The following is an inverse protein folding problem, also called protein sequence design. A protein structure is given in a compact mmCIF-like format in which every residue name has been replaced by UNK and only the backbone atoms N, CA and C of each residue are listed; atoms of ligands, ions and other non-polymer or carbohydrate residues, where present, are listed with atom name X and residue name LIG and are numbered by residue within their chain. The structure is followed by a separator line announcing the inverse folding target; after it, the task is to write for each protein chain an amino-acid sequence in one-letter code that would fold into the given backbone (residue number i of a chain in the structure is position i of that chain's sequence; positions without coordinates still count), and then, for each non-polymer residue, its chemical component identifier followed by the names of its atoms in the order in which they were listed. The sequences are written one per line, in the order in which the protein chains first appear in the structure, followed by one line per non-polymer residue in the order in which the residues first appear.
data_IF_901648265187
#
_entry.id   IF_901648265187
#
_cell.length_a   1.000
_cell.length_b   1.000
_cell.length_c   1.000
_cell.angle_alpha   90.00
_cell.angle_beta   90.00
_cell.angle_gamma   90.00
#
_symmetry.space_group_name_H-M   'P 1'
#
loop_
_entity.id
_entity.type
_entity.pdbx_description
1 polymer ?
#
# COMPACT_ATOMS: atom_id res chain seq x y z
N UNK A 1 7.77 -13.60 19.89
CA UNK A 1 7.41 -12.30 19.60
C UNK A 1 8.64 -11.54 18.45
N UNK A 2 7.92 -10.95 17.44
CA UNK A 2 8.39 -10.08 16.59
C UNK A 2 8.83 -8.69 17.25
N UNK A 3 10.35 -8.65 16.65
CA UNK A 3 10.79 -6.68 17.34
C UNK A 3 10.05 -5.69 16.24
N UNK A 4 10.00 -4.75 17.20
CA UNK A 4 9.59 -3.53 16.46
C UNK A 4 10.84 -3.07 15.09
N UNK A 5 10.50 -2.44 14.73
CA UNK A 5 11.26 -1.63 13.94
C UNK A 5 12.04 -0.20 14.50
N UNK A 6 13.23 -0.69 14.12
CA UNK A 6 14.78 0.30 14.87
C UNK A 6 14.83 -0.52 16.21
N UNK A 7 14.05 -1.27 16.42
CA UNK A 7 14.56 -1.76 17.86
C UNK A 7 15.70 -1.93 17.78
N UNK A 8 16.81 -2.59 19.07
CA UNK A 8 18.41 -2.30 19.16
C UNK A 8 18.29 -4.07 19.24
N UNK A 9 19.07 -4.75 18.47
CA UNK A 9 19.72 -5.86 18.65
C UNK A 9 20.92 -6.41 19.54
N UNK A 10 20.80 -7.25 19.92
CA UNK A 10 22.31 -7.74 21.21
C UNK A 10 23.53 -7.59 20.10
N UNK A 11 23.69 -8.08 19.02
CA UNK A 11 24.56 -8.17 17.74
C UNK A 11 25.04 -6.78 17.91
N UNK A 12 24.32 -6.07 17.81
CA UNK A 12 24.13 -4.63 17.09
C UNK A 12 23.64 -4.16 16.08
N UNK A 13 23.13 -3.32 15.78
CA UNK A 13 21.92 -2.95 14.60
C UNK A 13 20.99 -3.10 15.12
N UNK A 14 19.87 -3.01 14.18
CA UNK A 14 18.58 -2.79 14.15
C UNK A 14 17.55 -3.47 13.81
N UNK A 15 16.41 -4.10 14.44
CA UNK A 15 15.68 -5.17 13.59
C UNK A 15 14.81 -4.18 11.98
N UNK A 16 14.32 -5.14 11.82
CA UNK A 16 13.48 -4.38 10.31
C UNK A 16 12.18 -4.42 10.23
N UNK A 17 11.42 -4.78 11.89
CA UNK A 17 10.11 -4.55 12.03
C UNK A 17 9.21 -5.52 11.42
N UNK A 18 8.56 -5.70 12.10
CA UNK A 18 7.29 -6.45 12.07
C UNK A 18 6.89 -6.66 10.63
N UNK A 19 6.20 -5.77 9.59
CA UNK A 19 5.92 -5.66 8.31
C UNK A 19 6.98 -6.50 7.26
N UNK A 20 8.24 -6.34 7.59
CA UNK A 20 8.90 -7.17 6.90
C UNK A 20 9.40 -8.47 6.61
N UNK A 21 8.56 -8.86 8.19
CA UNK A 21 8.48 -10.84 8.23
C UNK A 21 7.16 -10.59 7.41
N UNK A 22 6.07 -10.10 7.62
CA UNK A 22 4.61 -10.09 7.58
C UNK A 22 4.34 -10.47 6.18
N UNK A 23 5.52 -9.48 5.33
CA UNK A 23 5.73 -9.48 3.71
C UNK A 23 6.39 -10.97 3.16
N UNK A 24 6.70 -11.35 3.79
CA UNK A 24 7.34 -12.77 3.73
C UNK A 24 6.13 -14.26 3.93
N UNK A 25 5.67 -13.83 5.42
CA UNK A 25 5.20 -14.88 5.54
C UNK A 25 3.30 -14.44 4.11
N UNK A 26 3.08 -13.08 3.71
CA UNK A 26 2.17 -13.09 2.67
C UNK A 26 2.53 -13.59 1.41
N UNK A 27 3.62 -13.17 0.57
CA UNK A 27 4.12 -13.94 -0.20
C UNK A 27 4.50 -15.61 -0.28
N UNK A 28 4.65 -16.03 0.77
CA UNK A 28 4.63 -17.72 0.88
C UNK A 28 3.29 -18.05 0.79
N UNK A 29 2.31 -17.39 1.73
CA UNK A 29 0.99 -17.93 1.53
C UNK A 29 0.47 -17.59 0.14
N UNK A 30 0.94 -16.61 -0.61
CA UNK A 30 -0.01 -16.58 -2.20
C UNK A 30 0.74 -17.46 -3.01
N UNK A 31 2.07 -18.00 -2.77
CA UNK A 31 2.77 -18.84 -3.92
C UNK A 31 2.19 -20.24 -3.25
N UNK A 32 1.64 -20.64 -2.09
CA UNK A 32 1.29 -22.35 -1.81
C UNK A 32 -0.10 -22.44 -1.90
N UNK A 33 -0.39 -23.15 -2.66
CA UNK A 33 -1.77 -23.46 -3.07
C UNK A 33 -2.33 -24.59 -1.90
N UNK A 34 -3.28 -24.36 -1.51
CA UNK A 34 -3.84 -25.73 -0.26
C UNK A 34 -4.68 -26.41 -0.92
N UNK A 35 -3.64 -27.95 -0.60
CA UNK A 35 -5.07 -29.35 -0.95
C UNK A 35 -5.25 -29.74 -3.04
N UNK A 36 -4.66 -28.95 -3.39
CA UNK A 36 -4.85 -28.81 -4.49
C UNK A 36 -6.03 -28.50 -5.41
N UNK A 37 -6.47 -27.59 -4.58
CA UNK A 37 -7.91 -26.83 -5.07
C UNK A 37 -7.40 -25.41 -5.29
N UNK A 38 -8.35 -24.71 -6.31
CA UNK A 38 -8.26 -23.65 -6.17
C UNK A 38 -8.23 -22.41 -5.36
N UNK A 39 -8.58 -22.31 -3.64
CA UNK A 39 -8.15 -21.95 -2.50
C UNK A 39 -6.85 -21.28 -2.34
N UNK A 40 -6.24 -20.54 -1.84
CA UNK A 40 -4.97 -19.82 -1.92
C UNK A 40 -4.84 -20.39 -0.29
N UNK A 41 -3.71 -20.62 0.48
CA UNK A 41 -3.11 -20.52 1.32
C UNK A 41 -3.87 -19.01 2.35
N UNK A 42 -3.93 -19.34 3.21
CA UNK A 42 -4.24 -17.38 4.01
C UNK A 42 -3.41 -17.97 5.39
N UNK A 43 -3.04 -16.75 5.98
CA UNK A 43 -2.38 -16.42 7.16
C UNK A 43 -3.13 -16.19 8.11
N UNK A 44 -2.99 -16.38 9.61
CA UNK A 44 -3.90 -15.07 10.25
C UNK A 44 -2.72 -14.80 11.50
N UNK A 45 -3.06 -12.90 11.34
CA UNK A 45 -1.79 -12.34 12.35
C UNK A 45 -2.56 -11.48 13.83
N UNK A 46 -2.21 -11.75 14.49
CA UNK A 46 -2.79 -11.58 15.50
C UNK A 46 -1.54 -10.63 16.30
N UNK A 47 -2.45 -8.93 16.53
CA UNK A 47 -0.79 -8.05 16.98
C UNK A 47 -1.43 -7.17 18.14
N UNK A 48 -0.58 -7.08 19.71
CA UNK A 48 -0.75 -6.87 20.75
C UNK A 48 -0.65 -5.34 20.27
N UNK A 49 -1.87 -4.22 21.10
CA UNK A 49 -1.97 -3.24 21.16
C UNK A 49 -0.66 -2.06 21.33
N UNK A 50 0.09 -2.79 22.07
CA UNK A 50 0.99 -2.01 22.70
C UNK A 50 2.76 -2.12 22.08
N UNK A 51 2.28 -2.87 20.89
CA UNK A 51 3.14 -3.32 19.84
C UNK A 51 3.79 -1.83 19.19
N UNK A 52 5.17 -1.72 18.97
CA UNK A 52 6.08 -0.55 18.15
C UNK A 52 5.78 -0.34 16.78
N UNK A 53 5.27 -1.46 16.18
CA UNK A 53 4.60 -1.04 14.67
C UNK A 53 3.09 -0.97 14.37
N UNK A 54 2.12 -0.98 15.95
CA UNK A 54 1.18 -1.05 15.90
C UNK A 54 0.31 -0.20 14.18
N UNK A 55 0.57 1.43 14.64
CA UNK A 55 0.13 1.81 13.06
C UNK A 55 0.23 1.64 12.25
N UNK A 56 1.67 1.17 12.02
CA UNK A 56 1.67 0.79 10.29
C UNK A 56 1.16 -0.61 9.96
N UNK A 57 0.74 -1.65 11.15
CA UNK A 57 0.31 -2.93 11.16
C UNK A 57 -1.10 -2.59 10.90
N UNK A 58 -1.72 -1.66 11.33
CA UNK A 58 -2.95 -1.22 11.30
C UNK A 58 -3.22 -0.83 9.66
N UNK A 59 -2.59 0.75 9.59
CA UNK A 59 -2.55 1.21 8.05
C UNK A 59 -2.18 -0.25 6.90
N UNK A 60 -1.78 -0.99 7.30
CA UNK A 60 -1.15 -1.99 6.25
C UNK A 60 -2.16 -2.21 4.90
N UNK A 61 -3.28 -2.54 5.35
CA UNK A 61 -4.02 -2.97 4.09
C UNK A 61 -5.03 -2.34 3.88
N UNK A 62 -4.89 -0.99 4.27
CA UNK A 62 -5.82 0.00 3.29
C UNK A 62 -4.61 1.06 2.52
N UNK A 63 -3.34 0.85 3.41
CA UNK A 63 -2.40 1.48 2.21
C UNK A 63 -2.00 0.61 0.79
N UNK A 64 -1.88 -0.72 0.92
CA UNK A 64 -2.24 -1.61 -0.06
C UNK A 64 -3.32 -1.16 -1.03
N UNK A 65 -4.43 -1.49 -0.87
CA UNK A 65 -5.85 -1.34 -1.53
C UNK A 65 -5.33 0.36 -2.16
N UNK A 66 -5.24 1.47 -1.67
CA UNK A 66 -5.10 2.44 -2.07
C UNK A 66 -3.88 2.58 -3.12
N UNK A 67 -2.84 1.83 -3.34
CA UNK A 67 -1.92 1.09 -3.90
C UNK A 67 -2.79 0.76 -5.28
N UNK A 68 -3.76 0.04 -4.99
CA UNK A 68 -4.23 -0.79 -5.83
C UNK A 68 -5.13 0.41 -6.94
N UNK A 69 -5.86 0.77 -6.31
CA UNK A 69 -6.48 2.21 -6.55
C UNK A 69 -5.82 3.70 -7.67
N UNK A 70 -4.66 3.61 -7.01
CA UNK A 70 -3.70 4.58 -7.80
C UNK A 70 -3.04 3.60 -9.57
N UNK A 71 -2.72 2.40 -9.20
CA UNK A 71 -2.59 1.59 -10.40
C UNK A 71 -3.62 1.60 -11.48
N UNK A 72 -4.97 1.27 -10.60
CA UNK A 72 -5.98 1.39 -12.19
C UNK A 72 -6.31 2.77 -12.64
N UNK A 73 -6.05 3.95 -11.83
CA UNK A 73 -6.24 5.02 -12.21
C UNK A 73 -5.44 5.58 -13.08
N UNK A 74 -3.98 5.31 -12.51
CA UNK A 74 -2.74 5.70 -13.14
C UNK A 74 -2.39 5.28 -14.46
N UNK A 75 -2.83 4.07 -15.02
CA UNK A 75 -2.78 2.93 -16.21
C UNK A 75 -4.10 3.69 -16.98
N UNK A 76 -5.33 4.11 -16.71
CA UNK A 76 -6.04 4.52 -17.55
C UNK A 76 -6.03 6.03 -18.09
N UNK A 77 -5.59 6.65 -16.93
CA UNK A 77 -5.21 7.63 -17.72
C UNK A 77 -3.94 7.65 -18.41
N UNK A 78 -2.92 7.52 -17.98
CA UNK A 78 -1.83 6.54 -19.34
C UNK A 78 -2.55 6.42 -20.34
N UNK A 79 -3.20 5.33 -20.86
CA UNK A 79 -3.79 4.84 -22.18
C UNK A 79 -4.77 5.74 -22.75
N UNK A 80 -5.17 6.48 -21.95
CA UNK A 80 -6.18 7.71 -22.18
C UNK A 80 -5.54 8.84 -23.14
N UNK A 81 -4.29 9.46 -22.38
CA UNK A 81 -3.46 10.16 -22.73
C UNK A 81 -2.48 9.97 -24.20
N UNK A 82 -2.24 8.36 -23.90
CA UNK A 82 -1.35 8.00 -25.14
C UNK A 82 -2.29 7.88 -26.49
N UNK A 83 -3.22 7.36 -26.30
CA UNK A 83 -4.89 7.48 -27.33
C UNK A 83 -4.70 9.17 -27.64
N UNK A 84 -4.95 10.31 -27.22
CA UNK A 84 -4.98 11.37 -27.75
C UNK A 84 -4.01 12.22 -28.51
N UNK A 85 -2.91 11.57 -27.80
CA UNK A 85 -1.39 12.00 -28.36
C UNK A 85 -1.00 11.31 -30.05
N UNK A 86 -1.55 9.78 -30.16
CA UNK A 86 -1.69 9.10 -30.72
C UNK A 86 -2.71 9.64 -32.37
N UNK A 87 -3.76 9.80 -31.89
CA UNK A 87 -5.04 10.83 -32.28
C UNK A 87 -4.45 12.48 -33.35
N UNK A 88 -3.99 12.84 -32.13
CA UNK A 88 -3.54 14.57 -32.30
C UNK A 88 -2.41 14.55 -33.54
N UNK A 89 -1.93 13.52 -33.82
CA UNK A 89 -0.60 13.16 -35.09
C UNK A 89 -1.03 12.42 -35.87
N UNK A 90 -1.83 11.83 -35.86
CA UNK A 90 -2.38 10.82 -37.32
C UNK A 90 -3.34 11.33 -37.83
N UNK A 91 -4.40 12.21 -37.18
CA UNK A 91 -5.99 13.38 -37.47
C UNK A 91 -4.92 14.66 -38.10
N UNK A 92 -3.63 14.87 -38.06
CA UNK A 92 -3.24 16.01 -38.57
C UNK A 92 -3.56 15.74 -40.71
N UNK A 93 -3.57 16.79 -41.11
CA UNK A 93 -3.94 16.73 -42.68
C UNK A 93 -2.73 16.90 -43.48
N UNK A 94 -1.43 17.27 -42.66
CA UNK A 94 -0.28 16.89 -43.20
C UNK A 94 0.27 15.81 -42.82
N UNK A 95 1.18 15.31 -44.57
CA UNK A 95 1.53 13.89 -44.16
C UNK A 95 2.83 14.32 -44.56
N UNK A 96 3.51 15.54 -44.31
CA UNK A 96 4.99 15.16 -43.59
C UNK A 96 4.88 15.04 -42.12
N UNK A 97 6.15 13.90 -41.78
CA UNK A 97 6.12 13.73 -40.53
C UNK A 97 6.88 14.48 -39.49
N UNK A 98 7.21 15.38 -40.32
CA UNK A 98 7.99 16.73 -39.49
C UNK A 98 7.56 17.63 -38.78
N UNK A 99 6.46 17.88 -39.78
CA UNK A 99 5.49 19.22 -39.15
C UNK A 99 4.21 18.28 -37.92
N UNK A 100 3.81 17.22 -38.40
CA UNK A 100 2.71 16.36 -37.50
C UNK A 100 3.00 15.89 -36.26
N UNK A 101 4.68 15.98 -36.11
CA UNK A 101 4.73 15.35 -34.84
C UNK A 101 5.81 16.53 -34.34
N UNK A 102 5.63 18.02 -34.79
CA UNK A 102 6.34 18.95 -34.04
C UNK A 102 5.10 19.96 -33.39
N UNK A 103 5.46 20.08 -31.81
CA UNK A 103 4.09 20.78 -31.51
C UNK A 103 3.91 22.19 -31.77
N UNK A 104 4.95 22.64 -32.52
CA UNK A 104 4.71 24.17 -32.71
C UNK A 104 3.64 24.30 -33.86
N UNK A 105 3.99 23.54 -34.78
CA UNK A 105 3.19 23.76 -36.23
C UNK A 105 2.23 23.03 -35.65
N UNK A 106 2.10 21.70 -35.36
CA UNK A 106 0.81 20.58 -34.64
C UNK A 106 0.08 21.20 -33.54
N UNK A 107 -1.27 22.07 -33.81
CA UNK A 107 -1.72 22.02 -32.58
C UNK A 107 -2.36 21.66 -31.64
N UNK A 108 -3.26 20.66 -32.43
CA UNK A 108 -3.59 19.76 -31.46
C UNK A 108 -2.90 18.58 -30.82
N UNK A 109 -1.41 18.24 -31.21
CA UNK A 109 -0.51 17.55 -30.46
C UNK A 109 -0.33 18.41 -29.23
N UNK A 110 0.01 19.98 -29.87
CA UNK A 110 0.64 20.47 -28.23
C UNK A 110 -0.72 20.65 -27.16
N UNK A 111 -1.85 20.98 -27.74
CA UNK A 111 -2.82 20.76 -26.87
C UNK A 111 -2.60 19.11 -25.83
N UNK A 112 -3.13 18.16 -26.61
CA UNK A 112 -2.73 16.88 -25.68
C UNK A 112 -1.56 17.07 -25.15
N UNK A 113 -0.38 17.46 -25.60
CA UNK A 113 0.68 17.53 -24.89
C UNK A 113 0.75 18.22 -23.42
N UNK A 114 0.20 19.28 -23.71
CA UNK A 114 -0.43 20.56 -22.23
C UNK A 114 -1.19 19.22 -21.14
N UNK A 115 -2.22 18.69 -22.02
CA UNK A 115 -2.88 18.00 -20.81
C UNK A 115 -2.76 17.15 -20.09
N UNK A 116 -1.61 16.20 -21.49
CA UNK A 116 -1.07 14.92 -20.10
C UNK A 116 -0.67 15.65 -19.10
N UNK A 117 0.64 16.73 -19.61
CA UNK A 117 1.58 17.20 -18.60
C UNK A 117 0.45 18.01 -16.86
N UNK A 118 -1.14 18.36 -17.21
CA UNK A 118 -1.53 18.29 -16.03
C UNK A 118 -2.04 17.57 -15.87
N UNK A 119 -2.38 16.45 -16.13
CA UNK A 119 -2.87 15.30 -15.44
C UNK A 119 -1.90 14.21 -15.14
N UNK A 120 -0.06 14.96 -15.54
CA UNK A 120 0.50 14.10 -14.42
C UNK A 120 1.27 13.20 -14.80
N UNK A 121 0.90 13.06 -16.51
CA UNK A 121 2.01 12.33 -17.01
C UNK A 121 3.78 12.17 -17.17
N UNK A 122 3.85 11.65 -17.17
CA UNK A 122 5.76 11.27 -17.00
C UNK A 122 5.89 12.22 -17.95
N UNK A 123 7.07 13.17 -18.53
CA UNK A 123 7.72 13.30 -19.81
C UNK A 123 8.39 12.32 -20.41
N UNK A 124 9.15 11.20 -19.40
CA UNK A 124 9.34 9.92 -20.44
C UNK A 124 8.32 9.38 -21.44
N UNK A 125 7.23 8.84 -20.79
CA UNK A 125 5.78 8.15 -21.69
C UNK A 125 5.67 9.40 -22.77
N UNK A 126 5.27 10.73 -22.55
CA UNK A 126 5.21 11.56 -23.58
C UNK A 126 5.94 11.74 -24.72
N UNK A 127 6.77 11.55 -24.14
CA UNK A 127 8.46 11.02 -25.33
C UNK A 127 8.31 9.93 -26.07
N UNK A 128 7.93 8.82 -25.12
CA UNK A 128 8.11 7.08 -25.99
C UNK A 128 6.73 7.01 -26.84
N UNK A 129 5.61 7.70 -26.49
CA UNK A 129 4.56 7.89 -27.40
C UNK A 129 4.77 8.74 -29.31
N UNK A 130 5.47 10.00 -28.41
CA UNK A 130 5.87 10.52 -29.73
C UNK A 130 7.16 9.64 -30.58
N UNK A 131 8.12 9.24 -30.02
CA UNK A 131 8.90 8.29 -31.02
C UNK A 131 8.27 6.94 -30.95
N UNK A 132 7.38 6.29 -30.88
CA UNK A 132 6.61 5.20 -31.54
C UNK A 132 6.04 6.25 -32.88
N UNK A 133 5.43 7.23 -32.76
CA UNK A 133 4.70 7.73 -33.75
C UNK A 133 5.82 7.65 -35.06
N UNK A 134 7.04 8.53 -34.58
CA UNK A 134 8.20 8.65 -35.80
C UNK A 134 8.30 7.71 -36.58
N UNK A 135 8.44 6.11 -35.82
CA UNK A 135 8.74 4.64 -36.05
C UNK A 135 7.03 4.47 -36.88
N UNK A 136 6.22 5.14 -36.79
CA UNK A 136 4.91 4.78 -38.43
C UNK A 136 3.86 4.06 -36.70
N UNK A 137 3.72 4.19 -35.95
CA UNK A 137 3.00 3.00 -34.79
C UNK A 137 1.76 4.20 -34.86
N UNK A 138 0.28 3.20 -35.39
CA UNK A 138 -0.51 4.78 -35.09
C UNK A 138 -1.85 4.42 -33.99
N UNK A 139 -0.94 3.68 -33.25
CA UNK A 139 -1.60 3.33 -31.83
C UNK A 139 -0.84 2.51 -30.92
N UNK A 140 -1.25 2.84 -29.44
CA UNK A 140 -0.08 1.97 -28.24
C UNK A 140 -1.66 1.24 -27.62
N UNK A 141 -1.15 0.28 -27.36
CA UNK A 141 -1.94 -0.58 -26.47
C UNK A 141 -1.41 -0.55 -25.01
N UNK A 142 -1.66 -0.01 -24.00
CA UNK A 142 -0.69 -0.50 -22.68
C UNK A 142 -1.90 -1.04 -21.78
N UNK A 143 -1.21 -2.25 -21.01
CA UNK A 143 -1.84 -2.74 -20.27
C UNK A 143 -2.97 -2.39 -18.76
N UNK A 144 -3.66 -2.08 -19.20
CA UNK A 144 -4.77 -1.02 -17.70
C UNK A 144 -4.80 -2.10 -16.87
N UNK A 145 -4.60 -1.65 -15.84
CA UNK A 145 -5.16 -2.49 -14.50
C UNK A 145 -6.73 -2.59 -14.27
N UNK A 146 -7.21 -3.62 -13.84
CA UNK A 146 -8.49 -3.65 -12.96
C UNK A 146 -8.55 -3.85 -11.43
N UNK A 147 -9.83 -3.71 -11.12
CA UNK A 147 -10.19 -3.92 -9.98
C UNK A 147 -10.54 -5.95 -9.41
N UNK A 148 -9.99 -6.35 -10.66
CA UNK A 148 -10.50 -7.65 -10.39
C UNK A 148 -9.14 -8.35 -8.61
N UNK A 149 -9.60 -9.00 -8.14
CA UNK A 149 -9.04 -9.75 -7.13
C UNK A 149 -7.83 -10.28 -7.32
N UNK A 150 -7.89 -10.91 -8.52
CA UNK A 150 -7.01 -11.91 -8.94
C UNK A 150 -6.24 -11.41 -9.74
N UNK A 151 -6.36 -10.19 -10.28
CA UNK A 151 -5.34 -9.28 -11.29
C UNK A 151 -4.02 -9.03 -10.70
N UNK A 152 -3.33 -8.40 -11.98
CA UNK A 152 -1.92 -7.98 -11.90
C UNK A 152 -1.75 -6.92 -10.77
N UNK A 153 -2.75 -6.06 -10.96
CA UNK A 153 -2.94 -5.06 -9.75
C UNK A 153 -2.35 -5.83 -8.66
N UNK A 154 -3.64 -6.71 -7.73
CA UNK A 154 -3.34 -7.20 -6.74
C UNK A 154 -1.95 -8.00 -6.57
N UNK A 155 -2.01 -8.42 -7.39
CA UNK A 155 -0.52 -9.59 -7.18
C UNK A 155 0.68 -8.44 -7.09
N UNK A 156 0.96 -7.57 -7.52
CA UNK A 156 1.81 -6.17 -6.76
C UNK A 156 1.74 -5.92 -5.65
N UNK A 157 0.32 -5.75 -4.69
CA UNK A 157 0.56 -5.49 -3.69
C UNK A 157 1.00 -6.10 -2.55
N UNK A 158 1.19 -6.27 -1.30
CA UNK A 158 0.97 -7.30 -0.27
C UNK A 158 -0.01 -7.39 0.76
N UNK A 159 0.17 -8.38 1.77
CA UNK A 159 -1.30 -7.91 2.60
C UNK A 159 -2.49 -9.29 2.32
N UNK A 160 -2.49 -9.18 0.87
CA UNK A 160 -3.59 -10.24 0.29
C UNK A 160 -4.15 -11.35 0.66
N UNK A 161 -3.06 -12.26 1.59
CA UNK A 161 -3.05 -13.35 1.97
C UNK A 161 -2.96 -13.41 3.55
N UNK A 162 -3.70 -11.87 4.27
CA UNK A 162 -3.63 -12.04 5.20
C UNK A 162 -4.80 -11.46 6.07
N UNK A 163 -4.93 -12.17 7.20
CA UNK A 163 -6.40 -12.04 7.77
C UNK A 163 -5.90 -11.45 9.29
N UNK A 164 -5.74 -9.89 9.69
CA UNK A 164 -5.05 -9.45 11.06
C UNK A 164 -6.00 -9.13 11.55
N UNK A 165 -5.15 -8.98 13.00
CA UNK A 165 -6.58 -8.74 14.34
C UNK A 165 -5.49 -8.01 15.25
N UNK A 166 -6.10 -7.09 15.89
CA UNK A 166 -5.39 -6.23 16.95
C UNK A 166 -6.20 -6.76 18.11
N UNK A 167 -5.37 -7.06 19.23
CA UNK A 167 -5.42 -7.58 20.44
C UNK A 167 -5.78 -6.44 22.03
N UNK A 168 -6.82 -6.38 21.76
CA UNK A 168 -7.39 -5.30 22.55
C UNK A 168 -7.00 -5.72 24.59
N UNK A 169 -6.39 -5.36 25.19
CA UNK A 169 -7.01 -5.02 26.72
C UNK A 169 -8.05 -4.67 27.00
N UNK A 170 -8.97 -4.70 28.26
CA UNK A 170 -9.82 -3.66 28.80
C UNK A 170 -8.98 -2.36 29.11
N UNK A 171 -7.71 -2.62 29.80
CA UNK A 171 -6.87 -1.49 30.32
C UNK A 171 -6.50 -0.68 29.05
N UNK A 172 -6.39 -0.67 27.72
CA UNK A 172 -6.79 0.15 26.60
C UNK A 172 -8.05 0.57 26.27
N UNK A 173 -9.41 -0.03 26.54
CA UNK A 173 -10.87 0.39 26.44
C UNK A 173 -10.89 1.48 27.54
N UNK A 174 -10.67 1.50 28.65
CA UNK A 174 -10.72 2.15 29.38
C UNK A 174 -9.56 3.85 29.45
N UNK A 175 -8.29 3.33 28.64
CA UNK A 175 -7.62 4.77 28.86
C UNK A 175 -8.63 5.43 27.00
N UNK A 176 -9.15 4.63 26.48
CA UNK A 176 -9.98 5.15 25.18
C UNK A 176 -10.89 6.01 26.12
N UNK A 177 -11.85 5.52 26.62
CA UNK A 177 -13.09 5.84 27.83
C UNK A 177 -12.31 7.50 28.54
N UNK A 178 -11.36 7.08 29.00
CA UNK A 178 -11.04 8.39 29.61
C UNK A 178 -10.32 9.81 29.34
N UNK A 179 -9.61 9.30 27.67
CA UNK A 179 -8.75 10.33 26.86
C UNK A 179 -7.57 10.08 27.73
N UNK A 180 -6.71 9.13 27.85
CA UNK A 180 -6.04 8.88 28.20
C UNK A 180 -4.58 8.42 27.20
N UNK A 181 -3.74 8.64 27.58
CA UNK A 181 -1.79 8.11 26.83
C UNK A 181 -1.78 6.80 26.54
N UNK A 182 -1.79 6.04 25.32
CA UNK A 182 -1.31 4.52 25.41
C UNK A 182 0.21 4.41 25.02
N UNK A 183 1.05 3.88 25.90
CA UNK A 183 2.16 3.66 25.74
C UNK A 183 2.17 1.77 24.74
N UNK A 184 3.72 2.48 23.59
CA UNK A 184 3.91 1.37 22.95
C UNK A 184 5.39 1.20 23.58
N UNK A 185 6.04 -0.18 23.45
CA UNK A 185 6.81 -1.03 24.27
C UNK A 185 7.73 -1.73 23.42
N UNK A 186 8.98 -1.79 23.42
CA UNK A 186 9.72 -2.53 22.68
C UNK A 186 9.49 -3.82 23.16
N UNK A 187 9.62 -5.21 22.67
CA UNK A 187 9.37 -6.71 22.84
C UNK A 187 10.58 -6.98 23.57
N UNK A 188 11.89 -6.49 23.64
CA UNK A 188 13.05 -6.77 24.74
C UNK A 188 12.59 -5.59 25.95
N UNK A 189 12.38 -4.40 25.52
CA UNK A 189 12.00 -3.93 27.14
C UNK A 189 10.74 -4.86 27.78
N UNK A 190 10.29 -4.67 27.07
CA UNK A 190 9.02 -5.89 27.89
C UNK A 190 9.49 -6.86 28.55
N UNK A 191 9.98 -7.97 28.33
CA UNK A 191 10.73 -8.91 28.65
C UNK A 191 11.56 -8.79 29.99
N UNK A 192 12.80 -7.70 29.52
CA UNK A 192 13.44 -7.36 30.51
C UNK A 192 12.13 -6.86 31.97
N UNK A 193 11.52 -5.69 31.52
CA UNK A 193 10.66 -5.17 32.92
C UNK A 193 10.22 -6.47 33.30
N UNK A 194 9.77 -7.02 32.79
CA UNK A 194 8.84 -8.62 33.32
C UNK A 194 9.82 -9.39 34.22
N UNK A 195 11.56 -9.26 33.84
CA UNK A 195 12.28 -10.22 34.58
C UNK A 195 12.66 -9.02 35.88
N UNK A 196 12.32 -7.88 35.60
CA UNK A 196 13.17 -6.76 36.94
C UNK A 196 11.88 -7.05 37.79
N UNK A 197 10.69 -7.15 37.80
CA UNK A 197 9.52 -6.66 38.25
C UNK A 197 9.08 -5.61 38.41
N UNK A 198 9.07 -4.39 37.66
CA UNK A 198 9.14 -2.91 37.09
C UNK A 198 8.28 -2.73 35.82
N UNK A 199 7.95 -1.55 34.95
CA UNK A 199 6.61 -1.46 34.51
C UNK A 199 8.09 -1.22 33.48
N UNK A 200 7.47 -1.28 32.17
CA UNK A 200 8.38 -1.01 31.02
C UNK A 200 8.18 0.08 30.70
N UNK A 201 9.31 0.63 30.14
CA UNK A 201 9.60 2.37 29.48
C UNK A 201 8.91 2.04 27.82
N UNK A 202 8.51 3.01 27.75
CA UNK A 202 7.41 3.25 26.37
C UNK A 202 8.32 3.82 25.74
N UNK A 203 8.47 3.46 24.55
CA UNK A 203 9.18 3.79 23.12
C UNK A 203 8.76 4.76 22.59
N UNK A 204 7.29 4.89 22.42
CA UNK A 204 6.46 5.69 21.67
C UNK A 204 4.88 5.96 22.53
N UNK A 205 4.46 7.40 22.85
CA UNK A 205 3.31 7.11 23.58
C UNK A 205 2.13 7.60 22.61
N UNK A 206 1.04 7.27 22.25
CA UNK A 206 0.47 7.70 21.46
C UNK A 206 -1.27 8.10 22.61
N UNK A 207 -2.40 8.60 21.96
CA UNK A 207 -3.81 9.08 22.38
C UNK A 207 -4.24 7.68 22.18
N UNK A 208 -5.08 7.10 23.04
CA UNK A 208 -5.68 5.82 22.91
C UNK A 208 -6.91 6.63 22.23
N UNK A 209 -7.49 7.16 22.00
CA UNK A 209 -8.78 7.30 20.82
C UNK A 209 -8.18 7.67 19.71
N UNK A 210 -7.13 8.01 19.34
CA UNK A 210 -7.20 8.65 17.88
C UNK A 210 -6.29 6.95 17.35
N UNK A 211 -5.85 6.77 18.13
CA UNK A 211 -5.53 5.02 17.98
C UNK A 211 -6.94 4.20 17.87
N UNK A 212 -7.82 3.97 18.45
CA UNK A 212 -8.95 3.36 18.57
C UNK A 212 -9.68 3.67 17.16
N UNK A 213 -9.81 5.37 16.38
CA UNK A 213 -10.77 5.62 15.34
C UNK A 213 -9.46 5.18 14.27
N UNK A 214 -8.38 5.21 14.34
CA UNK A 214 -7.44 4.53 13.21
C UNK A 214 -7.70 3.20 12.84
N UNK A 215 -7.88 2.43 14.13
CA UNK A 215 -8.78 0.79 14.33
C UNK A 215 -9.90 0.78 13.41
N UNK A 216 -11.05 1.59 13.84
CA UNK A 216 -12.38 1.58 13.07
C UNK A 216 -12.25 1.81 11.72
N UNK A 217 -11.51 3.02 11.54
CA UNK A 217 -11.88 3.52 10.05
C UNK A 217 -11.22 2.62 9.27
N UNK A 218 -9.98 1.90 9.21
CA UNK A 218 -9.11 0.93 8.88
C UNK A 218 -10.42 -0.63 8.13
N UNK A 219 -11.07 -0.83 9.55
CA UNK A 219 -11.97 -1.72 9.40
C UNK A 219 -13.37 -1.35 8.49
N UNK A 220 -13.22 -0.04 8.26
CA UNK A 220 -14.22 0.03 7.51
C UNK A 220 -14.02 0.37 6.11
N UNK A 221 -12.70 0.64 5.52
CA UNK A 221 -11.99 1.20 4.72
C UNK A 221 -11.94 -0.14 3.69
N UNK A 222 -11.47 -1.41 4.65
CA UNK A 222 -10.68 -2.27 3.80
C UNK A 222 -10.99 -3.75 4.54
N UNK A 223 -12.05 -3.82 6.03
CA UNK A 223 -12.62 -4.80 6.13
C UNK A 223 -11.75 -5.44 7.41
N UNK A 224 -10.24 -4.74 7.42
CA UNK A 224 -9.54 -5.02 8.18
C UNK A 224 -8.70 -3.85 8.91
N UNK A 225 -8.18 -3.86 10.28
CA UNK A 225 -8.12 -4.83 11.19
C UNK A 225 -9.26 -5.77 11.69
N UNK A 226 -9.41 -6.83 12.08
CA UNK A 226 -10.01 -7.12 13.38
C UNK A 226 -9.93 -7.09 14.74
N UNK A 227 -10.80 -7.17 15.81
CA UNK A 227 -10.61 -7.07 16.61
C UNK A 227 -10.82 -8.16 17.60
N UNK A 228 -10.27 -8.78 18.74
CA UNK A 228 -10.06 -9.39 19.65
C UNK A 228 -9.73 -8.90 20.98
N UNK A 229 -11.43 -8.89 21.64
CA UNK A 229 -10.95 -8.30 23.65
C UNK A 229 -10.33 -9.15 24.12
N UNK A 230 -9.17 -9.45 24.34
CA UNK A 230 -8.22 -10.64 24.83
C UNK A 230 -8.83 -10.25 26.41
N UNK A 231 -8.74 -9.46 27.15
CA UNK A 231 -8.91 -9.80 28.34
C UNK A 231 -10.52 -10.17 28.93
N UNK A 232 -11.89 -10.34 28.01
CA UNK A 232 -13.08 -11.03 27.79
C UNK A 232 -12.52 -12.49 27.56
N UNK A 233 -12.12 -12.83 26.36
CA UNK A 233 -11.56 -14.08 25.65
C UNK A 233 -10.96 -15.02 26.77
N UNK A 234 -9.87 -14.66 27.60
CA UNK A 234 -9.45 -15.46 28.02
C UNK A 234 -9.46 -14.90 29.66
#
# INVERSE_FOLDING_TARGET
NIRGAGEPLSGGGSSSGLLSFLKIGDRAAGAIKSGGTTRRAAKMVTLDLDHPDIEEYIDWKSSEEEKVSALVIGSNILQKHANSLMEAIWQSDDDDNSTRLDPTQNLALRKSIVRAIKDNVPQPHIQRILDLARQGWKGVDFECFDTDWQGEAYMSVSGQNSNNSVRVPNSFMDAVKNGENWNLVWRTEKDKAAEENRDPEACKVLDAGELWDKVAYTAWACADAGVQFYTTIN
#
